data_IF_144951366172
#
_entry.id   IF_144951366172
#
_cell.length_a   1.000
_cell.length_b   1.000
_cell.length_c   1.000
_cell.angle_alpha   90.00
_cell.angle_beta   90.00
_cell.angle_gamma   90.00
#
_symmetry.space_group_name_H-M   'P 1'
#
loop_
_entity.id
_entity.type
_entity.pdbx_description
1 polymer ?
#
# COMPACT_ATOMS: atom_id res chain seq x y z
N UNK A 1 16.77 -7.48 16.54
CA UNK A 1 15.22 -7.99 16.31
C UNK A 1 14.64 -9.15 15.70
N UNK A 2 13.72 -9.70 15.86
CA UNK A 2 13.23 -11.06 14.80
C UNK A 2 13.02 -10.65 13.24
N UNK A 3 13.33 -11.47 12.41
CA UNK A 3 13.24 -11.25 11.21
C UNK A 3 11.62 -11.19 10.91
N UNK A 4 10.68 -11.45 12.10
CA UNK A 4 9.12 -11.25 11.39
C UNK A 4 8.85 -9.89 12.10
N UNK A 5 9.38 -9.32 13.07
CA UNK A 5 9.19 -8.14 13.15
C UNK A 5 10.18 -6.71 12.91
N UNK A 6 10.87 -7.56 12.27
CA UNK A 6 11.84 -6.43 10.97
C UNK A 6 11.01 -6.59 9.51
N UNK A 7 10.01 -7.23 9.43
CA UNK A 7 9.67 -7.23 7.97
C UNK A 7 8.15 -6.39 8.35
N UNK A 8 7.35 -6.58 9.64
CA UNK A 8 5.98 -6.03 9.91
C UNK A 8 6.59 -4.66 9.91
N UNK A 9 8.00 -4.24 10.80
CA UNK A 9 8.01 -2.79 10.98
C UNK A 9 8.45 -2.01 9.83
N UNK A 10 9.01 -2.55 8.91
CA UNK A 10 9.68 -1.84 7.64
C UNK A 10 8.83 -1.06 6.86
N UNK A 11 7.38 -1.57 6.15
CA UNK A 11 6.34 -0.48 5.92
C UNK A 11 6.48 0.73 6.37
N UNK A 12 5.65 0.41 7.86
CA UNK A 12 5.61 2.13 8.63
C UNK A 12 6.89 2.91 9.10
N UNK A 13 7.75 2.50 8.98
CA UNK A 13 9.09 3.57 8.93
C UNK A 13 9.11 3.74 7.45
N UNK A 14 8.73 3.37 6.35
CA UNK A 14 8.71 4.12 4.74
C UNK A 14 7.84 5.03 5.37
N UNK A 15 6.65 4.85 5.65
CA UNK A 15 5.48 6.01 5.71
C UNK A 15 6.39 6.91 6.88
N UNK A 16 6.89 6.65 8.16
CA UNK A 16 7.14 7.75 8.77
C UNK A 16 8.23 9.10 8.24
N UNK A 17 9.27 7.80 7.49
CA UNK A 17 10.39 8.54 6.75
C UNK A 17 9.82 9.44 5.61
N UNK A 18 8.69 9.17 4.79
CA UNK A 18 8.22 10.05 3.98
C UNK A 18 7.40 11.58 4.77
N UNK A 19 6.63 11.10 5.72
CA UNK A 19 5.83 11.81 7.04
C UNK A 19 7.32 12.97 7.61
N UNK A 20 8.58 12.48 7.47
CA UNK A 20 9.77 13.24 8.18
C UNK A 20 10.16 14.64 7.13
N UNK A 21 9.83 14.01 5.74
CA UNK A 21 10.14 15.62 4.69
C UNK A 21 9.60 16.94 5.31
N UNK A 22 8.85 16.63 5.93
CA UNK A 22 7.81 18.56 6.39
C UNK A 22 8.90 18.84 7.42
N UNK A 23 9.68 18.25 8.09
CA UNK A 23 10.99 19.04 8.59
C UNK A 23 11.91 19.26 7.82
N UNK A 24 11.90 19.28 6.68
CA UNK A 24 13.54 19.62 5.63
C UNK A 24 12.73 20.81 4.52
N UNK A 25 11.88 20.53 4.43
CA UNK A 25 10.80 21.42 3.15
C UNK A 25 10.03 22.53 4.21
N UNK A 26 10.26 23.36 2.90
CA UNK A 26 9.85 24.58 3.59
C UNK A 26 8.45 24.92 2.84
N UNK A 27 8.12 24.13 1.64
CA UNK A 27 6.72 24.73 0.54
C UNK A 27 6.47 23.25 0.44
N UNK A 28 5.13 23.26 -0.42
CA UNK A 28 4.29 22.29 -0.84
C UNK A 28 4.92 21.61 -1.57
N UNK A 29 4.79 20.18 -2.11
CA UNK A 29 5.54 19.67 -3.00
C UNK A 29 5.54 20.00 -4.39
N UNK A 30 6.15 20.34 -4.93
CA UNK A 30 5.98 20.78 -6.77
C UNK A 30 5.10 19.59 -7.74
N UNK A 31 4.38 19.49 -7.99
CA UNK A 31 3.11 19.29 -8.70
C UNK A 31 3.93 17.88 -9.68
N UNK A 32 5.18 18.09 -10.48
CA UNK A 32 5.75 17.38 -11.03
C UNK A 32 6.24 16.09 -10.89
N UNK A 33 7.26 16.53 -9.31
CA UNK A 33 7.69 15.65 -8.09
C UNK A 33 6.82 14.67 -7.37
N UNK A 34 5.40 15.52 -7.02
CA UNK A 34 4.27 14.39 -6.79
C UNK A 34 3.82 13.48 -7.57
N UNK A 35 3.58 13.65 -8.97
CA UNK A 35 3.30 12.92 -10.10
C UNK A 35 4.48 11.86 -10.40
N UNK A 36 5.71 12.08 -10.29
CA UNK A 36 7.00 11.07 -10.41
C UNK A 36 6.59 10.08 -9.36
N UNK A 37 6.52 10.09 -7.63
CA UNK A 37 6.18 9.48 -6.72
C UNK A 37 5.46 9.00 -6.63
N UNK A 38 3.90 9.44 -6.70
CA UNK A 38 2.28 8.71 -7.20
C UNK A 38 2.99 7.45 -8.32
N UNK A 39 3.47 8.03 -9.23
CA UNK A 39 3.30 6.54 -10.43
C UNK A 39 4.44 6.01 -10.30
N UNK A 40 5.66 5.86 -9.46
CA UNK A 40 6.97 5.21 -8.78
C UNK A 40 6.00 4.29 -7.82
N UNK A 41 5.24 4.97 -6.98
CA UNK A 41 4.36 3.77 -5.78
C UNK A 41 3.86 3.40 -6.13
N UNK A 42 3.02 3.75 -7.62
CA UNK A 42 1.67 2.58 -8.27
C UNK A 42 2.75 1.45 -9.05
N UNK A 43 3.44 1.81 -9.24
CA UNK A 43 4.61 0.83 -10.15
C UNK A 43 5.07 -0.27 -9.09
N UNK A 44 5.83 0.24 -8.53
CA UNK A 44 6.07 -1.00 -7.21
C UNK A 44 4.59 -1.83 -6.74
N UNK A 45 3.48 -1.15 -6.31
CA UNK A 45 2.66 -1.63 -5.52
C UNK A 45 2.01 -2.71 -6.75
N UNK A 46 1.96 -2.16 -7.83
CA UNK A 46 1.16 -3.68 -9.34
C UNK A 46 2.67 -4.82 -9.46
N UNK A 47 3.86 -4.26 -9.01
CA UNK A 47 4.81 -5.54 -9.09
C UNK A 47 4.48 -6.00 -8.14
N UNK A 48 4.26 -5.92 -6.90
CA UNK A 48 4.75 -5.88 -5.83
C UNK A 48 3.17 -7.46 -5.73
N UNK A 49 1.60 -6.71 -6.01
CA UNK A 49 0.74 -7.33 -6.37
C UNK A 49 0.54 -8.69 -7.34
N UNK A 50 1.70 -8.66 -8.06
CA UNK A 50 1.76 -9.83 -9.24
C UNK A 50 2.90 -10.57 -8.87
N UNK A 51 4.18 -10.61 -8.28
CA UNK A 51 5.36 -11.24 -8.13
C UNK A 51 5.17 -12.16 -6.70
N UNK A 52 4.90 -11.03 -5.57
CA UNK A 52 4.78 -11.17 -4.09
C UNK A 52 3.69 -11.89 -3.78
N UNK A 53 2.28 -11.86 -4.29
CA UNK A 53 0.84 -12.25 -4.25
C UNK A 53 0.15 -12.87 -5.33
N UNK A 54 -0.10 -12.43 -6.21
CA UNK A 54 -0.79 -13.23 -7.25
C UNK A 54 -0.07 -14.69 -7.83
N UNK A 55 0.98 -14.25 -8.16
CA UNK A 55 2.07 -15.94 -8.72
C UNK A 55 2.07 -16.74 -7.53
N UNK A 56 2.22 -16.97 -6.39
CA UNK A 56 2.27 -17.42 -5.28
C UNK A 56 0.90 -17.75 -5.28
N UNK A 57 -0.10 -17.34 -4.75
CA UNK A 57 -1.69 -17.53 -4.94
C UNK A 57 -1.73 -18.60 -5.83
N UNK A 58 -1.42 -18.45 -7.09
CA UNK A 58 -1.49 -19.47 -8.04
C UNK A 58 -0.87 -20.70 -7.84
N UNK A 59 0.87 -20.73 -7.50
CA UNK A 59 1.48 -21.81 -7.23
C UNK A 59 1.10 -22.59 -6.18
N UNK A 60 0.07 -22.21 -4.96
CA UNK A 60 -0.47 -22.78 -4.19
C UNK A 60 -1.28 -23.56 -4.46
N UNK A 61 -2.12 -23.09 -5.54
CA UNK A 61 -3.56 -24.32 -5.83
C UNK A 61 -2.94 -25.26 -6.94
N UNK A 62 -3.78 -26.24 -7.27
CA UNK A 62 -3.98 -27.60 -8.06
C UNK A 62 -4.91 -27.24 -9.32
N UNK A 63 -4.53 -27.79 -10.57
CA UNK A 63 -6.01 -27.81 -11.01
C UNK A 63 -6.84 -26.47 -11.20
N UNK A 64 -7.80 -26.64 -11.10
CA UNK A 64 -8.72 -25.46 -11.42
C UNK A 64 -8.98 -24.86 -9.87
N UNK A 65 -8.38 -25.29 -8.45
CA UNK A 65 -8.27 -24.15 -7.71
C UNK A 65 -7.15 -23.09 -8.14
N UNK A 66 -5.96 -23.65 -8.92
CA UNK A 66 -4.77 -22.61 -9.03
C UNK A 66 -5.18 -20.98 -9.71
N UNK A 67 -6.26 -21.54 -10.40
CA UNK A 67 -7.24 -20.10 -10.73
C UNK A 67 -8.41 -19.77 -10.23
N UNK A 68 -9.05 -20.50 -9.77
CA UNK A 68 -10.30 -19.94 -8.76
C UNK A 68 -9.79 -19.07 -7.40
N UNK A 69 -8.93 -19.50 -6.31
CA UNK A 69 -8.75 -18.84 -5.78
C UNK A 69 -7.97 -17.87 -5.85
N UNK A 70 -7.24 -17.55 -6.77
CA UNK A 70 -6.57 -16.25 -7.04
C UNK A 70 -7.78 -15.62 -7.65
N UNK A 71 -8.39 -15.63 -8.36
CA UNK A 71 -9.94 -14.84 -9.05
C UNK A 71 -10.28 -14.65 -7.75
N UNK A 72 -11.21 -15.57 -7.11
CA UNK A 72 -11.69 -15.11 -5.42
C UNK A 72 -11.16 -14.12 -4.76
N UNK A 73 -10.01 -14.51 -4.66
CA UNK A 73 -9.43 -13.73 -3.56
C UNK A 73 -9.23 -12.10 -4.10
N UNK A 74 -8.78 -12.13 -5.34
CA UNK A 74 -8.75 -10.27 -6.15
C UNK A 74 -9.79 -9.46 -5.91
N UNK A 75 -11.14 -10.87 -6.86
CA UNK A 75 -12.17 -10.20 -6.75
C UNK A 75 -12.57 -9.57 -5.46
N UNK A 76 -12.37 -10.60 -4.32
CA UNK A 76 -13.24 -10.20 -2.77
C UNK A 76 -12.08 -9.06 -2.42
N UNK A 77 -10.59 -8.92 -2.44
CA UNK A 77 -10.07 -7.37 -2.22
C UNK A 77 -10.53 -6.08 -2.99
N UNK A 78 -10.71 -6.66 -4.35
CA UNK A 78 -11.63 -5.26 -4.41
C UNK A 78 -12.67 -5.11 -4.05
N UNK A 79 -13.40 -5.96 -3.64
CA UNK A 79 -15.12 -5.65 -3.42
C UNK A 79 -14.94 -5.15 -1.92
N UNK A 80 -13.76 -5.57 -1.18
CA UNK A 80 -13.96 -5.13 -0.08
C UNK A 80 -13.72 -3.30 0.14
N UNK A 81 -12.79 -3.10 -0.79
CA UNK A 81 -12.29 -1.92 -0.84
C UNK A 81 -13.09 -1.11 -1.57
N UNK A 82 -13.61 -1.33 -2.51
CA UNK A 82 -14.88 -1.08 -2.99
C UNK A 82 -16.10 -0.70 -1.59
N UNK A 83 -16.17 -1.16 -1.28
CA UNK A 83 -17.06 -1.35 -0.25
C UNK A 83 -16.87 -0.41 0.99
N UNK A 84 -15.47 -0.16 1.57
CA UNK A 84 -14.93 0.40 2.44
C UNK A 84 -15.03 2.23 2.06
N UNK A 85 -14.90 2.29 0.64
CA UNK A 85 -15.06 3.44 -0.04
C UNK A 85 -16.10 3.91 -0.29
N UNK A 86 -17.22 3.25 -0.37
CA UNK A 86 -18.39 3.72 -0.17
C UNK A 86 -19.12 4.21 1.51
N UNK A 87 -18.61 3.40 2.25
CA UNK A 87 -19.08 3.52 3.40
C UNK A 87 -17.99 4.93 4.43
N UNK A 88 -17.19 4.88 4.23
CA UNK A 88 -15.98 6.01 4.36
C UNK A 88 -15.89 7.17 3.57
N UNK A 89 -16.39 8.51 4.47
CA UNK A 89 -16.13 9.66 3.66
C UNK A 89 -14.76 10.08 3.25
N UNK A 90 -14.43 10.08 2.32
CA UNK A 90 -12.96 10.41 1.83
C UNK A 90 -12.99 11.37 0.09
N UNK A 91 -11.69 11.97 -0.23
CA UNK A 91 -11.69 12.54 -1.16
C UNK A 91 -11.10 11.90 -2.32
N UNK A 92 -11.48 11.82 -3.33
CA UNK A 92 -10.83 11.91 -4.57
C UNK A 92 -10.07 12.77 -4.51
N UNK A 93 -8.92 13.03 -5.66
CA UNK A 93 -8.07 14.54 -5.61
C UNK A 93 -9.23 14.93 -7.11
N UNK A 94 -9.45 14.00 -8.28
CA UNK A 94 -10.24 14.55 -9.28
C UNK A 94 -11.82 14.26 -9.24
N UNK A 95 -12.31 13.71 -8.41
CA UNK A 95 -13.90 13.15 -8.38
C UNK A 95 -13.99 14.00 -7.35
N UNK A 96 -13.79 14.67 -6.16
CA UNK A 96 -14.30 15.38 -4.98
C UNK A 96 -14.42 14.94 -4.26
N UNK A 97 -15.60 15.27 -3.17
CA UNK A 97 -15.91 13.90 -1.93
C UNK A 97 -16.81 12.92 -1.71
N UNK A 98 -16.51 11.88 -1.86
CA UNK A 98 -17.19 10.47 -1.85
C UNK A 98 -17.70 10.08 -0.73
N UNK A 99 -18.62 9.39 -0.42
CA UNK A 99 -19.17 8.25 0.83
C UNK A 99 -20.04 9.63 1.23
N UNK A 100 -20.28 8.97 2.99
CA UNK A 100 -21.08 9.80 3.48
C UNK A 100 -20.95 11.29 4.21
N UNK A 101 -21.68 12.17 4.27
CA UNK A 101 -21.55 13.90 4.77
C UNK A 101 -20.81 13.48 5.71
N UNK A 102 -19.65 14.18 5.77
CA UNK A 102 -18.58 14.27 6.56
C UNK A 102 -18.09 15.80 7.55
N UNK A 103 -17.95 16.09 8.31
CA UNK A 103 -17.64 17.84 8.68
C UNK A 103 -15.94 17.65 8.97
N UNK A 104 -15.27 16.68 8.57
CA UNK A 104 -13.72 16.33 8.55
C UNK A 104 -12.66 17.45 7.71
N UNK A 105 -12.12 17.54 7.75
CA UNK A 105 -11.71 18.59 6.72
C UNK A 105 -10.66 17.94 5.27
N UNK A 106 -10.38 18.60 4.53
CA UNK A 106 -10.20 18.01 3.35
C UNK A 106 -8.77 16.79 3.75
N UNK A 107 -7.80 17.39 4.23
CA UNK A 107 -6.63 16.74 4.68
C UNK A 107 -6.98 15.61 6.03
N UNK A 108 -7.99 15.70 6.88
CA UNK A 108 -8.31 15.07 7.59
C UNK A 108 -9.27 13.27 6.76
N UNK A 109 -9.62 13.76 5.57
CA UNK A 109 -10.53 12.81 4.65
C UNK A 109 -9.19 11.81 4.21
N UNK A 110 -8.50 12.78 3.31
CA UNK A 110 -7.39 12.19 2.84
C UNK A 110 -6.35 10.78 3.86
N UNK A 111 -6.43 11.53 5.26
CA UNK A 111 -4.74 10.80 5.81
C UNK A 111 -6.18 9.28 6.26
N UNK A 112 -7.19 9.97 6.52
CA UNK A 112 -8.22 8.46 6.77
C UNK A 112 -7.85 7.94 5.54
N UNK A 113 -8.26 8.14 4.13
CA UNK A 113 -8.35 7.23 3.19
C UNK A 113 -6.82 6.70 2.96
N UNK A 114 -5.90 7.43 3.29
CA UNK A 114 -4.79 6.75 3.11
C UNK A 114 -4.35 5.67 4.08
N UNK A 115 -4.56 5.80 5.26
CA UNK A 115 -4.88 5.35 6.80
C UNK A 115 -5.12 3.85 6.63
N UNK A 116 -6.75 3.80 5.62
CA UNK A 116 -7.57 2.08 5.25
C UNK A 116 -6.76 1.68 3.96
N UNK A 117 -6.31 2.20 2.87
CA UNK A 117 -5.06 1.78 2.57
C UNK A 117 -3.90 0.68 2.76
N UNK A 118 -3.32 1.83 3.60
CA UNK A 118 -2.29 0.90 4.46
C UNK A 118 -2.12 -0.13 5.04
N UNK A 119 -3.67 -0.82 5.77
CA UNK A 119 -4.12 -1.65 6.27
C UNK A 119 -3.97 -3.12 5.52
N UNK A 120 -4.44 -3.04 3.96
CA UNK A 120 -4.40 -3.99 3.42
C UNK A 120 -2.96 -4.45 3.10
N UNK A 121 -2.09 -3.22 2.72
CA UNK A 121 -0.62 -3.70 2.55
C UNK A 121 0.40 -4.12 3.74
N UNK A 122 -0.21 -3.66 5.10
CA UNK A 122 -0.10 -4.52 6.63
C UNK A 122 -0.25 -6.33 6.37
N UNK A 123 -1.34 -5.98 5.91
CA UNK A 123 -1.65 -7.72 5.95
C UNK A 123 -1.12 -8.46 4.65
N UNK A 124 -0.87 -7.87 3.53
CA UNK A 124 0.17 -8.36 2.14
C UNK A 124 1.49 -8.68 3.05
N UNK A 125 1.77 -7.98 3.48
CA UNK A 125 3.13 -8.85 4.72
C UNK A 125 3.26 -9.60 5.77
N UNK A 126 1.71 -9.58 6.50
CA UNK A 126 1.42 -10.58 7.74
C UNK A 126 1.31 -12.09 6.86
N UNK A 127 0.42 -11.73 5.36
CA UNK A 127 0.52 -13.13 4.82
C UNK A 127 1.34 -13.85 4.09
N UNK A 128 2.74 -12.83 3.68
CA UNK A 128 3.89 -13.65 3.41
C UNK A 128 4.88 -14.10 4.29
N UNK A 129 4.49 -13.33 5.64
CA UNK A 129 5.30 -13.45 6.59
C UNK A 129 4.83 -15.22 7.13
N UNK A 130 3.45 -15.23 7.38
CA UNK A 130 2.59 -16.40 7.82
C UNK A 130 2.93 -17.92 6.69
N UNK A 131 2.99 -17.66 5.81
CA UNK A 131 3.88 -18.36 4.55
C UNK A 131 5.12 -18.81 4.08
N UNK A 132 6.32 -17.81 4.97
CA UNK A 132 7.24 -17.81 5.36
C UNK A 132 7.52 -18.51 6.35
N UNK A 133 6.67 -18.83 7.23
CA UNK A 133 6.79 -19.26 8.28
C UNK A 133 6.31 -20.92 8.68
N UNK A 134 5.21 -21.08 7.54
CA UNK A 134 4.05 -22.35 7.85
C UNK A 134 4.00 -23.54 6.02
N UNK A 135 4.71 -22.74 5.24
CA UNK A 135 4.81 -22.86 4.08
C UNK A 135 6.02 -23.23 3.60
N UNK A 136 6.11 -23.58 2.60
CA UNK A 136 7.24 -23.36 1.49
C UNK A 136 8.22 -21.84 0.72
N UNK A 137 7.45 -20.80 1.62
CA UNK A 137 8.12 -19.65 1.31
C UNK A 137 9.23 -19.20 1.77
N UNK A 138 9.67 -18.38 1.41
CA UNK A 138 11.21 -17.89 1.88
C UNK A 138 11.32 -16.88 2.34
N UNK A 139 11.68 -16.37 3.84
CA UNK A 139 11.37 -15.09 4.58
C UNK A 139 12.01 -13.66 3.70
N UNK A 140 13.17 -14.10 2.90
CA UNK A 140 13.76 -13.36 2.11
C UNK A 140 12.66 -12.68 1.71
N UNK A 141 11.66 -13.04 0.62
CA UNK A 141 10.40 -13.31 -0.36
C UNK A 141 9.86 -12.12 0.67
N UNK A 142 9.48 -12.81 1.60
CA UNK A 142 8.60 -11.35 2.87
C UNK A 142 9.40 -10.08 2.80
N UNK A 143 10.47 -10.03 3.31
CA UNK A 143 11.10 -9.44 3.40
C UNK A 143 11.54 -7.99 1.94
N UNK A 144 11.97 -9.02 0.98
CA UNK A 144 11.67 -8.13 -0.09
C UNK A 144 10.63 -7.20 -0.14
N UNK A 145 9.26 -8.11 -0.33
CA UNK A 145 7.63 -7.30 0.15
C UNK A 145 7.61 -6.33 0.47
N UNK A 146 8.40 -6.78 1.80
CA UNK A 146 8.09 -5.53 3.42
C UNK A 146 9.09 -4.36 2.48
N UNK A 147 10.03 -4.45 1.86
CA UNK A 147 10.98 -3.09 1.89
C UNK A 147 10.13 -2.36 0.40
N UNK A 148 9.72 -3.01 -0.77
CA UNK A 148 8.87 -2.71 -1.77
C UNK A 148 7.78 -1.53 -1.03
N UNK A 149 7.24 -2.23 -0.12
CA UNK A 149 6.29 -0.92 1.07
C UNK A 149 6.70 -0.30 1.40
N UNK A 150 7.94 -0.45 1.69
CA UNK A 150 8.29 0.52 2.33
C UNK A 150 8.82 1.91 1.40
N UNK A 151 9.07 1.20 0.50
CA UNK A 151 9.80 2.42 -0.85
C UNK A 151 8.96 3.33 -1.33
N UNK A 152 7.67 2.58 -1.40
CA UNK A 152 6.51 3.29 -1.94
C UNK A 152 5.50 4.14 -0.79
N UNK A 153 5.80 3.54 0.25
CA UNK A 153 5.13 4.12 1.77
C UNK A 153 6.04 5.88 1.37
N UNK A 154 6.89 5.87 1.43
CA UNK A 154 7.83 7.61 1.49
C UNK A 154 7.36 8.36 1.12
N UNK A 155 6.62 8.56 -0.17
CA UNK A 155 5.65 9.11 -1.04
C UNK A 155 4.52 9.43 -0.04
N UNK A 156 3.96 8.26 0.07
CA UNK A 156 2.51 8.59 0.60
C UNK A 156 2.39 8.72 2.30
N UNK A 157 3.56 8.89 2.77
CA UNK A 157 3.75 10.20 4.32
C UNK A 157 3.71 11.00 3.93
N UNK A 158 4.90 11.38 2.85
CA UNK A 158 4.82 12.82 2.44
C UNK A 158 3.42 13.86 1.91
N UNK A 159 2.81 12.67 1.33
CA UNK A 159 1.70 13.29 0.61
C UNK A 159 0.74 13.59 1.47
N UNK A 160 0.43 13.19 3.12
CA UNK A 160 -0.40 13.08 3.93
C UNK A 160 0.51 14.70 4.80
N UNK A 161 1.53 14.29 5.23
CA UNK A 161 2.03 15.37 6.12
C UNK A 161 2.32 16.64 5.59
N UNK A 162 2.58 17.26 4.01
CA UNK A 162 2.74 18.15 3.28
C UNK A 162 2.10 18.87 3.41
N UNK A 163 0.79 18.45 2.64
CA UNK A 163 -0.64 19.60 3.12
C UNK A 163 -0.59 19.43 4.26
N UNK A 164 -1.46 19.13 5.26
CA UNK A 164 -1.19 19.28 6.99
C UNK A 164 -0.33 20.41 7.46
N UNK A 165 1.14 20.42 6.91
CA UNK A 165 1.93 21.37 7.36
C UNK A 165 1.53 23.18 6.03
N UNK A 166 1.10 22.98 5.07
CA UNK A 166 0.43 23.99 4.54
C UNK A 166 -1.15 24.63 5.02
N UNK A 167 -1.79 23.65 5.64
CA UNK A 167 -2.87 24.09 6.32
C UNK A 167 -2.46 24.88 7.76
N UNK A 168 -1.04 25.21 8.04
CA UNK A 168 -0.70 25.59 9.06
C UNK A 168 -0.37 25.33 10.46
N UNK A 169 -0.49 23.62 10.38
CA UNK A 169 -0.18 23.05 11.82
C UNK A 169 1.35 22.74 11.59
N UNK A 170 1.56 22.58 13.08
CA UNK A 170 3.03 22.69 13.83
C UNK A 170 4.17 21.01 12.82
N UNK A 171 4.76 21.13 12.53
CA UNK A 171 5.65 20.32 11.61
C UNK A 171 5.90 18.94 12.63
N UNK A 172 5.92 19.13 13.91
CA UNK A 172 5.56 17.76 14.72
C UNK A 172 4.21 17.23 14.59
N UNK A 173 3.22 18.16 14.50
CA UNK A 173 1.85 17.29 14.24
C UNK A 173 1.82 17.07 12.91
N UNK A 174 1.86 17.72 11.61
CA UNK A 174 1.77 17.49 10.66
C UNK A 174 2.44 15.98 10.70
N UNK A 175 3.92 15.44 10.98
CA UNK A 175 4.81 14.49 10.42
C UNK A 175 3.80 13.49 11.52
N UNK A 176 3.40 13.27 13.00
CA UNK A 176 2.42 12.88 13.83
C UNK A 176 1.00 12.03 13.07
N UNK A 177 0.61 13.04 12.41
CA UNK A 177 -0.64 12.30 11.73
C UNK A 177 0.48 11.76 10.36
N UNK A 178 1.01 11.88 9.54
CA UNK A 178 1.47 11.36 8.33
C UNK A 178 2.32 9.99 9.05
N UNK A 179 2.95 10.34 9.80
CA UNK A 179 3.55 8.68 10.34
C UNK A 179 2.50 7.70 11.28
N UNK A 180 1.53 8.09 11.49
CA UNK A 180 -0.15 7.33 12.53
C UNK A 180 -0.38 7.22 11.34
N UNK A 181 -0.55 7.29 9.92
CA UNK A 181 -1.61 6.50 9.28
C UNK A 181 -0.84 5.26 8.51
N UNK A 182 0.15 4.89 8.80
CA UNK A 182 1.25 3.77 8.67
C UNK A 182 1.01 3.19 10.04
N UNK A 183 0.89 3.32 10.70
CA UNK A 183 0.63 2.62 12.07
C UNK A 183 -0.31 0.92 11.91
N UNK A 184 -1.39 1.24 11.08
CA UNK A 184 -1.71 0.40 10.68
C UNK A 184 -1.55 -1.02 9.88
N UNK A 185 -0.48 -0.54 9.22
CA UNK A 185 0.29 -1.45 8.21
C UNK A 185 1.12 -3.14 9.44
N UNK A 186 1.38 -2.61 10.60
CA UNK A 186 1.54 -3.67 11.45
C UNK A 186 0.96 -3.95 11.70
N UNK A 187 0.17 -3.53 12.36
CA UNK A 187 -1.11 -4.27 12.91
C UNK A 187 -1.84 -4.78 11.99
N UNK A 188 -2.37 -4.29 10.81
CA UNK A 188 -2.92 -5.38 10.06
C UNK A 188 -1.90 -6.52 9.73
N UNK A 189 -0.81 -6.84 9.51
CA UNK A 189 0.37 -7.67 9.57
C UNK A 189 -0.10 -8.73 10.79
N UNK A 190 0.13 -8.11 11.89
CA UNK A 190 -0.02 -8.59 13.14
C UNK A 190 -0.93 -9.67 13.23
N UNK A 191 -2.42 -8.99 12.96
CA UNK A 191 -3.81 -9.63 13.08
C UNK A 191 -3.87 -10.70 12.23
N UNK A 192 -3.34 -10.72 10.41
CA UNK A 192 -2.74 -12.20 9.97
C UNK A 192 -2.18 -12.78 10.67
N UNK A 193 -1.15 -12.92 11.25
CA UNK A 193 0.29 -13.26 12.13
C UNK A 193 -0.66 -14.33 13.24
N UNK A 194 -1.87 -13.62 14.15
CA UNK A 194 -2.45 -13.98 15.22
C UNK A 194 -3.52 -15.21 14.50
N UNK A 195 -3.85 -14.55 13.45
CA UNK A 195 -4.68 -15.98 12.29
C UNK A 195 -4.02 -16.48 11.69
N UNK A 196 -2.85 -16.76 11.90
CA UNK A 196 -2.21 -17.65 11.29
C UNK A 196 -2.57 -19.25 10.97
N UNK A 197 -2.68 -19.73 11.67
CA UNK A 197 -3.23 -21.11 12.04
C UNK A 197 -4.50 -21.61 11.07
N UNK A 198 -5.36 -20.75 11.45
CA UNK A 198 -6.74 -20.37 11.22
C UNK A 198 -6.79 -20.27 8.87
N UNK A 199 -5.89 -19.37 8.92
CA UNK A 199 -5.77 -19.19 7.01
C UNK A 199 -5.00 -20.07 6.63
N UNK A 200 -4.59 -20.81 7.37
CA UNK A 200 -3.80 -22.08 6.12
C UNK A 200 -4.49 -22.59 5.13
N UNK A 201 -5.20 -23.26 5.38
CA UNK A 201 -6.04 -23.56 3.86
C UNK A 201 -6.78 -22.17 3.62
N UNK A 202 -7.19 -21.37 3.24
CA UNK A 202 -7.67 -20.37 2.75
C UNK A 202 -6.14 -18.90 1.85
N UNK A 203 -4.79 -19.84 2.57
CA UNK A 203 -3.40 -18.71 2.54
C UNK A 203 -3.65 -18.31 0.60
N UNK A 204 -3.89 -18.96 -0.05
CA UNK A 204 -3.76 -18.41 -1.63
C UNK A 204 -5.17 -17.38 -1.94
N UNK A 205 -5.98 -17.68 -1.43
CA UNK A 205 -7.06 -16.42 -1.34
C UNK A 205 -6.96 -15.20 -0.58
N UNK A 206 -6.43 -15.33 0.49
CA UNK A 206 -5.74 -14.29 1.41
C UNK A 206 -4.63 -13.34 0.42
N UNK A 207 -3.01 -14.23 0.02
CA UNK A 207 -2.62 -13.65 -1.20
C UNK A 207 -3.34 -12.67 -1.93
N UNK A 208 -4.37 -13.14 -2.85
CA UNK A 208 -4.85 -12.64 -3.91
C UNK A 208 -5.89 -11.30 -3.41
N UNK A 209 -6.40 -11.71 -2.50
CA UNK A 209 -7.36 -10.28 -1.39
C UNK A 209 -6.18 -9.27 -1.17
N UNK A 210 -5.03 -9.16 -0.67
CA UNK A 210 -4.06 -8.52 -0.57
C UNK A 210 -3.71 -8.34 -1.50
N UNK A 211 -3.68 -8.53 -3.03
CA UNK A 211 -2.87 -8.03 -4.26
C UNK A 211 -4.54 -7.61 -4.66
N UNK A 212 -6.15 -7.61 -4.90
CA UNK A 212 -6.53 -7.32 -5.33
C UNK A 212 -6.75 -5.56 -4.17
N UNK A 213 -6.31 -5.78 -3.15
CA UNK A 213 -6.81 -4.83 -2.20
C UNK A 213 -5.89 -3.42 -2.74
N UNK A 214 -4.67 -3.96 -2.98
CA UNK A 214 -3.49 -2.81 -3.33
C UNK A 214 -3.54 -2.32 -4.99
N UNK A 215 -4.25 -2.90 -5.80
CA UNK A 215 -4.40 -2.69 -7.18
C UNK A 215 -5.94 -2.20 -7.62
N UNK A 216 -6.94 -2.14 -6.47
CA UNK A 216 -8.40 -1.51 -6.60
C UNK A 216 -7.30 0.24 -5.88
N UNK A 217 -6.32 0.40 -4.75
CA UNK A 217 -5.95 1.54 -4.42
C UNK A 217 -5.43 1.69 -6.19
N UNK A 218 -4.52 1.43 -6.62
CA UNK A 218 -3.65 1.76 -7.74
C UNK A 218 -4.59 2.58 -8.84
N UNK A 219 -5.70 2.03 -9.05
CA UNK A 219 -7.09 2.00 -10.07
C UNK A 219 -7.72 3.19 -9.64
N UNK A 220 -8.02 3.10 -8.08
CA UNK A 220 -9.14 4.28 -8.39
C UNK A 220 -7.88 5.28 -7.34
N UNK A 221 -7.04 5.21 -7.05
CA UNK A 221 -6.55 6.61 -6.23
C UNK A 221 -5.37 7.40 -6.64
N UNK A 222 -4.01 6.61 -7.27
CA UNK A 222 -2.62 6.90 -7.47
C UNK A 222 -2.83 7.10 -9.32
N UNK A 223 -3.39 6.27 -10.00
CA UNK A 223 -3.39 6.52 -11.21
C UNK A 223 -3.94 7.53 -11.78
N UNK A 224 -5.42 7.74 -11.16
CA UNK A 224 -6.15 8.70 -11.52
C UNK A 224 -4.94 10.59 -11.18
N UNK A 225 -4.49 10.24 -9.82
CA UNK A 225 -3.94 11.63 -9.37
C UNK A 225 -2.93 11.65 -9.86
N UNK A 226 -1.53 11.01 -10.69
CA UNK A 226 -0.41 11.62 -11.41
C UNK A 226 -1.36 11.59 -13.32
N UNK A 227 -2.42 11.56 -13.38
CA UNK A 227 -2.89 11.53 -14.55
C UNK A 227 -3.12 12.99 -14.42
N UNK A 228 -3.63 13.64 -13.45
CA UNK A 228 -4.37 15.07 -13.65
C UNK A 228 -3.31 16.17 -14.53
N UNK A 229 -4.11 17.01 -14.37
CA UNK A 229 -3.76 18.28 -15.20
C UNK A 229 -3.38 18.41 -16.48
N UNK A 230 -2.20 19.39 -17.06
CA UNK A 230 -1.54 18.72 -18.62
C UNK A 230 -1.01 17.88 -18.21
N UNK A 231 -1.07 17.63 -20.25
CA UNK A 231 -0.44 15.78 -20.00
C UNK A 231 0.87 15.74 -19.87
N UNK A 232 1.46 14.90 -19.07
CA UNK A 232 2.46 14.80 -18.54
C UNK A 232 3.44 13.47 -18.84
N UNK A 233 4.30 12.59 -19.74
CA UNK A 233 4.60 11.39 -19.56
C UNK A 233 5.41 10.83 -18.13
N UNK A 234 5.33 11.80 -17.10
CA UNK A 234 6.46 12.10 -15.98
C UNK A 234 5.99 10.58 -14.79
N UNK A 235 4.36 10.64 -14.64
CA UNK A 235 3.84 9.79 -13.60
C UNK A 235 4.30 8.56 -14.77
N UNK A 236 3.85 8.06 -15.68
CA UNK A 236 4.44 7.00 -16.29
C UNK A 236 5.73 6.47 -16.15
N UNK A 237 6.71 7.21 -16.40
CA UNK A 237 8.01 7.20 -16.18
C UNK A 237 8.12 6.81 -15.03
N UNK A 238 7.70 7.05 -13.85
CA UNK A 238 7.62 6.48 -12.63
C UNK A 238 7.02 5.73 -12.15
N UNK A 239 5.95 4.94 -12.96
CA UNK A 239 5.32 3.46 -13.12
C UNK A 239 6.52 2.78 -13.44
N UNK A 240 6.75 3.28 -14.36
CA UNK A 240 7.69 1.84 -15.33
C UNK A 240 9.13 1.84 -14.48
N UNK A 241 9.55 2.96 -13.50
CA UNK A 241 10.76 2.96 -12.63
C UNK A 241 10.24 2.02 -11.52
N UNK A 242 9.52 2.20 -11.04
CA UNK A 242 8.89 1.60 -9.87
C UNK A 242 9.03 -0.08 -9.75
N UNK A 243 8.12 -0.06 -11.03
CA UNK A 243 7.18 -1.05 -11.64
C UNK A 243 8.73 -2.73 -12.02
N UNK A 244 9.65 -1.66 -12.34
CA UNK A 244 11.04 -2.32 -12.59
C UNK A 244 12.02 -2.64 -11.39
N UNK A 245 11.95 -1.50 -10.26
CA UNK A 245 13.01 -1.84 -9.24
C UNK A 245 12.06 -2.94 -8.33
N UNK A 246 10.85 -3.10 -8.15
CA UNK A 246 10.59 -4.27 -7.67
C UNK A 246 10.15 -5.06 -7.57
N UNK A 247 10.21 -5.34 -9.42
CA UNK A 247 10.55 -6.85 -10.12
C UNK A 247 11.49 -7.40 -10.07
N UNK A 248 13.02 -6.18 -9.82
CA UNK A 248 13.99 -6.96 -9.26
C UNK A 248 14.38 -7.57 -7.92
N UNK A 249 13.87 -6.58 -7.52
CA UNK A 249 13.81 -6.76 -5.81
C UNK A 249 13.27 -8.12 -5.35
N UNK A 250 11.71 -8.42 -6.02
CA UNK A 250 11.22 -9.74 -6.05
C UNK A 250 12.70 -10.80 -6.52
N UNK A 251 12.36 -10.83 -7.99
CA UNK A 251 13.11 -12.07 -8.50
C UNK A 251 14.57 -12.03 -7.67
N UNK A 252 15.32 -11.27 -6.96
CA UNK A 252 16.81 -11.30 -6.48
C UNK A 252 16.74 -12.18 -5.58
N UNK A 253 15.71 -11.29 -4.37
CA UNK A 253 15.64 -11.31 -2.63
C UNK A 253 14.52 -12.68 -2.85
N UNK A 254 13.40 -12.62 -3.31
CA UNK A 254 12.69 -13.77 -3.36
C UNK A 254 13.19 -14.88 -3.70
#
# INVERSE_FOLDING_TARGET
>A
MSPVLTALMIPFLGTALGSAFVFFMKREMPPLVQKVLLGFASGVMVAASVWSLIIPSIEMGAGAAAVISPAVGLLGGFAFLLLIDYVTPHIHPVGGPEGPESRLSRTAKLALAVTIHNFPEGMAVGVAIAGALTADFNMAGALALSLGIAIQNVPEGAIISMPLRAEGNSRLKAFGIGALSGIVEPLGGALVLLLATSILGIMPYMLAFAAGAMLYVVVEELVPDYSQGEHSNIGTIGFALGFVLMMVLDVVLG
#
